data_IF_219118931149
#
_entry.id   IF_219118931149
#
_cell.length_a   1.000
_cell.length_b   1.000
_cell.length_c   1.000
_cell.angle_alpha   90.00
_cell.angle_beta   90.00
_cell.angle_gamma   90.00
#
_symmetry.space_group_name_H-M   'P 1'
#
loop_
_entity.id
_entity.type
_entity.pdbx_description
1 polymer ?
#
# COMPACT_ATOMS: atom_id res chain seq x y z
N UNK A 1 -29.55 -21.81 -7.38
CA UNK A 1 -29.25 -21.14 -6.14
C UNK A 1 -27.87 -21.54 -5.55
N UNK A 2 -27.22 -22.62 -5.16
CA UNK A 2 -26.07 -22.81 -4.87
C UNK A 2 -24.97 -22.08 -5.65
N UNK A 3 -25.02 -22.41 -7.42
CA UNK A 3 -24.25 -22.05 -8.04
C UNK A 3 -24.30 -20.35 -8.16
N UNK A 4 -24.79 -19.88 -8.39
CA UNK A 4 -25.81 -18.45 -8.86
C UNK A 4 -24.77 -17.93 -7.32
N UNK A 5 -25.23 -18.19 -6.07
CA UNK A 5 -23.89 -17.56 -5.16
C UNK A 5 -22.70 -17.47 -4.90
N UNK A 6 -22.31 -18.77 -5.50
CA UNK A 6 -20.86 -19.17 -5.98
C UNK A 6 -20.24 -18.28 -6.97
N UNK A 7 -21.30 -17.89 -8.24
CA UNK A 7 -20.97 -17.22 -9.44
C UNK A 7 -20.65 -15.84 -8.93
N UNK A 8 -21.44 -15.18 -8.24
CA UNK A 8 -21.71 -13.84 -7.23
C UNK A 8 -20.34 -13.67 -6.35
N UNK A 9 -20.06 -14.56 -6.21
CA UNK A 9 -19.10 -14.35 -4.78
C UNK A 9 -17.53 -14.49 -5.86
N UNK A 10 -17.60 -14.96 -6.56
CA UNK A 10 -16.45 -15.10 -7.22
C UNK A 10 -16.27 -13.88 -8.67
N UNK A 11 -17.43 -13.37 -9.30
CA UNK A 11 -17.51 -11.85 -9.79
C UNK A 11 -17.07 -10.94 -8.71
N UNK A 12 -17.56 -11.33 -7.40
CA UNK A 12 -16.84 -9.76 -6.60
C UNK A 12 -15.35 -9.65 -6.04
N UNK A 13 -15.23 -10.99 -6.12
CA UNK A 13 -13.46 -11.58 -5.89
C UNK A 13 -12.88 -10.84 -7.46
N UNK A 14 -13.05 -10.89 -8.10
CA UNK A 14 -12.19 -10.11 -9.30
C UNK A 14 -12.24 -8.44 -9.19
N UNK A 15 -13.49 -8.00 -8.37
CA UNK A 15 -13.16 -6.55 -8.65
C UNK A 15 -12.21 -6.22 -7.56
N UNK A 16 -12.24 -6.85 -6.51
CA UNK A 16 -11.46 -6.39 -5.56
C UNK A 16 -10.21 -7.17 -5.24
N UNK A 17 -9.07 -5.99 -4.73
CA UNK A 17 -7.20 -6.72 -4.78
C UNK A 17 -8.06 -6.65 -2.77
N UNK A 18 -7.81 -6.20 -2.47
CA UNK A 18 -8.47 -6.56 -0.54
C UNK A 18 -9.63 -6.67 -0.27
N UNK A 19 -10.15 -7.37 0.50
CA UNK A 19 -11.43 -7.55 1.05
C UNK A 19 -11.27 -8.00 2.90
N UNK A 20 -11.92 -7.37 3.34
CA UNK A 20 -11.68 -7.55 5.24
C UNK A 20 -13.25 -7.38 5.44
N UNK A 21 -13.74 -8.50 6.18
CA UNK A 21 -15.29 -8.68 7.02
C UNK A 21 -14.91 -8.70 8.34
N UNK A 22 -15.51 -7.91 8.89
CA UNK A 22 -15.16 -8.08 10.49
C UNK A 22 -13.94 -8.87 11.01
N UNK A 23 -12.93 -8.04 10.49
CA UNK A 23 -11.69 -8.51 10.79
C UNK A 23 -11.15 -8.13 12.04
N UNK A 24 -11.08 -9.03 12.90
CA UNK A 24 -10.38 -9.01 14.97
C UNK A 24 -9.28 -9.55 14.59
N UNK A 25 -8.44 -8.85 15.17
CA UNK A 25 -7.12 -8.68 15.79
C UNK A 25 -7.08 -8.40 17.48
N UNK A 26 -6.75 -9.46 18.07
CA UNK A 26 -5.77 -9.72 19.48
C UNK A 26 -4.66 -9.95 19.62
N UNK A 27 -3.67 -9.15 20.26
CA UNK A 27 -2.66 -9.22 20.93
C UNK A 27 -2.97 -9.87 22.65
N UNK A 28 -2.66 -11.07 22.98
CA UNK A 28 -2.65 -11.43 24.25
C UNK A 28 -1.13 -11.43 24.59
N UNK A 29 -0.86 -11.14 25.66
CA UNK A 29 0.56 -11.21 26.96
C UNK A 29 -0.27 -11.81 27.90
N UNK A 30 0.85 -12.35 29.16
CA UNK A 30 0.33 -12.93 29.83
C UNK A 30 -0.41 -12.24 30.91
N UNK A 31 -0.30 -10.58 30.73
CA UNK A 31 -0.90 -9.53 32.12
C UNK A 31 -2.38 -8.57 31.26
N UNK A 32 -1.69 -8.52 29.97
CA UNK A 32 -2.54 -7.47 29.09
C UNK A 32 -3.36 -8.02 27.78
N UNK A 33 -4.38 -7.97 27.51
CA UNK A 33 -4.79 -8.28 26.53
C UNK A 33 -5.31 -6.92 25.68
N UNK A 34 -4.98 -6.86 24.08
CA UNK A 34 -5.16 -5.47 23.24
C UNK A 34 -5.82 -6.02 22.54
N UNK A 35 -6.99 -5.41 22.36
CA UNK A 35 -7.90 -5.68 20.92
C UNK A 35 -7.37 -4.47 19.93
N UNK A 36 -6.97 -4.99 19.22
CA UNK A 36 -6.02 -3.51 17.40
C UNK A 36 -7.04 -3.55 16.85
N UNK A 37 -7.78 -4.43 16.25
CA UNK A 37 -8.76 -4.31 15.45
C UNK A 37 -10.23 -5.10 16.04
N UNK A 38 -11.04 -4.55 15.86
CA UNK A 38 -12.24 -4.50 16.47
C UNK A 38 -13.89 -5.33 14.89
N UNK A 39 -13.70 -5.90 14.61
CA UNK A 39 -14.81 -6.20 13.31
C UNK A 39 -14.40 -5.05 12.23
N UNK A 40 -13.65 -4.90 11.40
CA UNK A 40 -12.68 -3.77 10.31
C UNK A 40 -13.23 -4.70 8.78
N UNK A 41 -14.25 -3.65 8.38
CA UNK A 41 -14.83 -3.64 7.23
C UNK A 41 -13.88 -3.21 6.18
N UNK A 42 -13.54 -2.96 5.24
CA UNK A 42 -12.45 -2.89 4.19
C UNK A 42 -12.64 -3.59 2.52
N UNK A 43 -12.72 -2.91 1.92
CA UNK A 43 -13.01 -3.28 0.40
C UNK A 43 -11.78 -2.57 -0.48
N UNK A 44 -10.86 -2.72 -1.13
CA UNK A 44 -9.99 -1.96 -1.97
C UNK A 44 -9.71 -2.37 -3.30
N UNK A 45 -10.27 -1.77 -4.46
CA UNK A 45 -10.26 -2.08 -5.72
C UNK A 45 -8.77 -2.73 -6.36
N UNK A 46 -9.09 -3.16 -7.48
CA UNK A 46 -7.78 -3.64 -8.34
C UNK A 46 -7.31 -2.23 -8.77
N UNK A 47 -6.14 -1.90 -8.70
CA UNK A 47 -5.84 -0.41 -9.37
C UNK A 47 -6.06 0.38 -8.61
N UNK A 48 -6.59 0.25 -7.78
CA UNK A 48 -6.83 1.83 -6.50
C UNK A 48 -5.65 2.34 -5.87
N UNK A 49 -5.55 3.73 -5.90
CA UNK A 49 -4.60 3.65 -5.15
C UNK A 49 -5.18 4.53 -3.74
N UNK A 50 -5.33 3.90 -2.82
CA UNK A 50 -6.03 4.45 -1.72
C UNK A 50 -4.78 4.73 -0.15
N UNK A 51 -5.76 5.99 0.55
CA UNK A 51 -4.86 5.91 2.01
C UNK A 51 -5.83 5.58 3.18
N UNK A 52 -4.91 5.33 4.14
CA UNK A 52 -5.77 4.98 5.34
C UNK A 52 -5.24 5.89 6.75
N UNK A 53 -5.44 6.64 7.05
CA UNK A 53 -5.39 7.88 8.22
C UNK A 53 -6.51 7.65 9.25
N UNK A 54 -5.62 8.25 10.40
CA UNK A 54 -6.03 7.62 11.83
C UNK A 54 -5.27 8.15 12.90
N UNK A 55 -5.22 8.01 14.09
CA UNK A 55 -3.93 8.46 15.33
C UNK A 55 -3.41 7.52 15.20
N UNK A 56 -2.56 7.89 15.86
CA UNK A 56 -1.46 6.78 16.48
C UNK A 56 -2.05 5.51 17.58
N UNK A 57 -1.73 4.33 17.17
CA UNK A 57 -2.33 3.39 18.44
C UNK A 57 -4.10 2.55 17.66
N UNK A 58 -4.16 3.54 16.46
CA UNK A 58 -5.62 3.43 15.74
C UNK A 58 -5.28 1.65 15.02
N UNK A 59 -4.50 1.28 14.62
CA UNK A 59 -4.73 0.14 14.12
C UNK A 59 -4.22 -0.82 12.73
N UNK A 60 -3.67 0.88 12.61
CA UNK A 60 -3.22 0.92 10.84
C UNK A 60 -1.84 -0.02 10.75
N UNK A 61 -0.93 0.04 11.36
CA UNK A 61 0.15 -0.57 11.36
C UNK A 61 -0.29 -2.16 11.34
N UNK A 62 -1.18 -2.65 12.26
CA UNK A 62 -1.84 -4.21 12.44
C UNK A 62 -2.31 -4.66 11.62
N UNK A 63 -3.07 -3.93 10.76
CA UNK A 63 -3.99 -4.17 9.57
C UNK A 63 -2.74 -4.24 8.27
N UNK A 64 -2.12 -3.51 8.17
CA UNK A 64 -0.85 -3.65 7.17
C UNK A 64 -0.15 -4.45 7.40
N UNK A 65 0.03 -5.00 8.51
CA UNK A 65 1.02 -6.39 8.99
C UNK A 65 -0.08 -7.52 8.53
N UNK A 66 -1.00 -7.71 8.44
CA UNK A 66 -2.10 -8.93 8.17
C UNK A 66 -2.09 -8.81 7.14
N UNK A 67 -2.58 -7.11 5.81
CA UNK A 67 -2.39 -7.36 4.63
C UNK A 67 -0.93 -7.97 4.01
N UNK A 68 0.26 -7.62 4.82
CA UNK A 68 0.94 -8.11 4.35
C UNK A 68 1.62 -9.78 4.57
N UNK A 69 0.76 -10.32 5.05
CA UNK A 69 1.25 -11.60 5.80
C UNK A 69 2.06 -12.29 6.63
N UNK A 70 2.37 -10.50 7.56
CA UNK A 70 3.19 -10.70 8.84
C UNK A 70 2.95 -11.25 10.13
N UNK A 71 1.28 -11.20 9.73
CA UNK A 71 0.49 -11.33 11.13
C UNK A 71 -0.30 -12.05 10.93
N UNK A 72 -1.84 -12.80 11.11
CA UNK A 72 -2.47 -13.36 11.00
C UNK A 72 -3.77 -12.81 11.48
N UNK A 73 -5.22 -12.68 11.61
CA UNK A 73 -5.96 -12.23 12.16
C UNK A 73 -6.65 -13.31 13.87
N UNK A 74 -7.20 -12.79 14.32
CA UNK A 74 -8.11 -13.46 15.40
C UNK A 74 -9.05 -14.18 15.02
N UNK A 75 -10.23 -13.43 14.27
CA UNK A 75 -10.94 -13.56 13.41
C UNK A 75 -11.82 -12.78 12.97
N UNK A 76 -12.60 -13.05 11.82
CA UNK A 76 -13.27 -12.23 10.85
C UNK A 76 -12.70 -12.78 9.11
N UNK A 77 -12.55 -12.50 7.93
CA UNK A 77 -12.36 -13.05 7.15
C UNK A 77 -11.20 -12.26 6.43
N UNK A 78 -10.68 -12.73 5.97
CA UNK A 78 -9.48 -11.75 5.31
C UNK A 78 -8.66 -12.29 3.36
N UNK A 79 -9.02 -11.68 2.68
CA UNK A 79 -9.12 -11.97 1.50
C UNK A 79 -7.79 -10.79 0.50
N UNK A 80 -6.88 -10.90 -0.22
CA UNK A 80 -6.51 -10.74 -0.89
C UNK A 80 -6.12 -11.29 -2.31
N UNK A 81 -5.70 -10.53 -3.44
CA UNK A 81 -5.77 -11.07 -4.61
C UNK A 81 -6.88 -12.61 -4.98
N UNK A 82 -7.86 -11.98 -4.55
CA UNK A 82 -8.94 -13.21 -4.79
C UNK A 82 -8.71 -14.48 -3.63
N UNK A 83 -7.52 -14.48 -3.22
CA UNK A 83 -6.98 -15.71 -2.02
C UNK A 83 -7.51 -15.04 -0.37
N UNK A 84 -8.13 -16.07 0.17
CA UNK A 84 -8.35 -16.46 1.82
C UNK A 84 -7.12 -16.43 2.31
N UNK A 85 -6.65 -15.49 3.10
CA UNK A 85 -5.19 -15.38 3.73
C UNK A 85 -5.00 -16.31 5.04
N UNK A 86 -6.71 -16.64 5.44
CA UNK A 86 -6.16 -17.89 6.63
C UNK A 86 -5.87 -18.82 6.01
N UNK A 87 -6.70 -19.11 5.26
CA UNK A 87 -6.52 -20.74 4.30
C UNK A 87 -4.89 -20.81 4.04
N UNK A 88 -4.08 -20.21 4.26
CA UNK A 88 -2.75 -20.25 3.48
C UNK A 88 -1.85 -21.17 4.02
N UNK A 89 -1.17 -21.90 4.12
CA UNK A 89 -0.03 -22.67 4.59
C UNK A 89 1.33 -21.85 4.63
N UNK A 90 2.45 -22.05 5.32
CA UNK A 90 3.88 -21.01 5.01
C UNK A 90 4.09 -21.39 4.12
N UNK A 91 3.94 -21.91 3.12
CA UNK A 91 4.59 -22.22 1.73
C UNK A 91 3.78 -21.00 0.92
N UNK A 92 3.04 -20.96 0.76
CA UNK A 92 1.49 -19.92 0.38
C UNK A 92 1.74 -18.73 0.89
N UNK A 93 2.02 -18.20 2.15
CA UNK A 93 2.77 -16.85 2.98
C UNK A 93 4.22 -16.69 2.36
N UNK A 94 4.76 -17.92 1.92
CA UNK A 94 6.27 -17.37 1.22
C UNK A 94 6.08 -17.03 0.05
N UNK A 95 5.43 -17.55 -0.95
CA UNK A 95 4.89 -17.25 -2.15
C UNK A 95 4.28 -15.74 -2.02
N UNK A 96 3.25 -15.55 -1.63
CA UNK A 96 2.40 -14.19 -1.46
C UNK A 96 3.93 -13.09 -1.24
N UNK A 97 4.40 -13.04 0.03
CA UNK A 97 5.05 -11.85 0.13
C UNK A 97 6.20 -11.67 -0.75
N UNK A 98 6.33 -12.90 -1.71
CA UNK A 98 7.57 -12.72 -3.04
C UNK A 98 6.72 -12.24 -4.21
N UNK A 99 5.53 -12.43 -4.03
CA UNK A 99 5.27 -12.34 -5.77
C UNK A 99 3.92 -11.19 -5.83
N UNK A 100 3.22 -11.43 -4.84
CA UNK A 100 2.02 -10.77 -4.51
C UNK A 100 2.17 -9.07 -4.21
N UNK A 101 2.86 -9.30 -3.00
CA UNK A 101 3.17 -7.76 -2.43
C UNK A 101 4.39 -7.13 -1.79
N UNK A 102 4.49 -5.76 -2.43
CA UNK A 102 5.54 -5.08 -1.80
C UNK A 102 5.40 -4.34 -0.34
N UNK A 103 6.21 -4.15 0.25
CA UNK A 103 6.67 -3.40 1.51
C UNK A 103 7.12 -2.45 1.60
N UNK A 104 6.46 -1.04 1.85
CA UNK A 104 7.33 0.14 2.12
C UNK A 104 7.45 -0.16 3.71
N UNK A 105 8.65 0.15 4.66
CA UNK A 105 8.17 0.31 6.28
C UNK A 105 8.51 1.43 5.96
N UNK A 106 7.84 2.33 7.34
CA UNK A 106 8.84 3.27 8.23
C UNK A 106 9.72 3.84 8.46
N UNK A 107 10.20 2.84 8.84
CA UNK A 107 11.84 2.47 9.28
C UNK A 107 12.34 1.63 8.24
N UNK A 108 12.73 2.72 7.36
CA UNK A 108 13.99 1.85 5.79
C UNK A 108 14.82 0.69 6.64
N UNK A 109 15.82 0.85 7.97
CA UNK A 109 16.30 -0.03 8.43
C UNK A 109 15.58 -1.60 8.05
N UNK A 110 14.79 -2.04 7.90
CA UNK A 110 13.84 -2.98 7.62
C UNK A 110 13.95 -3.98 6.06
N UNK A 111 13.77 -2.07 5.33
CA UNK A 111 13.84 -3.05 3.79
C UNK A 111 15.51 -3.05 3.33
N UNK A 112 16.35 -2.48 4.02
CA UNK A 112 17.89 -2.44 3.48
C UNK A 112 18.70 -3.11 3.83
N UNK A 113 19.60 -3.63 3.69
CA UNK A 113 20.81 -4.44 3.83
C UNK A 113 22.04 -3.05 4.10
N UNK A 114 22.59 -2.75 4.98
CA UNK A 114 23.49 -1.72 5.21
C UNK A 114 24.39 -2.13 4.76
N UNK A 115 25.46 -2.67 4.21
CA UNK A 115 26.10 -3.26 3.51
C UNK A 115 26.75 -3.63 2.02
N UNK A 116 25.07 -3.86 1.62
CA UNK A 116 24.80 -3.36 -0.05
C UNK A 116 24.70 -2.00 -0.50
N UNK A 117 25.25 -2.23 -1.47
CA UNK A 117 24.69 -0.73 -2.32
C UNK A 117 23.49 -0.51 -2.66
N UNK A 118 23.02 0.37 -3.08
CA UNK A 118 21.50 0.85 -3.78
C UNK A 118 20.84 -0.71 -4.94
N UNK A 119 22.07 -0.36 -5.80
CA UNK A 119 22.29 -1.43 -7.16
C UNK A 119 21.50 -3.16 -6.27
N UNK A 120 22.52 -3.54 -5.13
CA UNK A 120 22.54 -4.99 -4.83
C UNK A 120 21.37 -4.98 -3.73
N UNK A 121 20.85 -4.00 -3.08
CA UNK A 121 19.70 -4.29 -2.44
C UNK A 121 18.63 -4.47 -3.48
N UNK A 122 18.01 -4.19 -4.08
CA UNK A 122 16.92 -3.52 -5.35
C UNK A 122 17.75 -5.42 -5.67
N UNK A 123 18.48 -5.73 -6.03
CA UNK A 123 18.70 -6.85 -6.77
C UNK A 123 18.39 -8.25 -5.75
N UNK A 124 18.57 -8.29 -4.34
CA UNK A 124 18.61 -9.15 -3.47
C UNK A 124 17.19 -9.94 -3.53
N UNK A 125 15.72 -8.70 -3.49
CA UNK A 125 14.54 -10.19 -3.60
C UNK A 125 14.63 -10.88 -5.12
N UNK A 126 15.20 -10.15 -6.23
CA UNK A 126 14.47 -10.85 -7.04
C UNK A 126 15.79 -11.98 -7.46
N UNK A 127 16.91 -11.53 -6.63
CA UNK A 127 17.92 -13.00 -6.34
C UNK A 127 17.25 -14.38 -5.69
N UNK A 128 16.80 -13.94 -4.72
CA UNK A 128 15.95 -15.02 -3.94
C UNK A 128 14.76 -16.18 -4.27
N UNK A 129 14.16 -15.01 -5.52
CA UNK A 129 13.10 -15.20 -6.16
C UNK A 129 13.85 -16.36 -7.79
N UNK A 130 15.20 -16.18 -8.07
CA UNK A 130 15.81 -17.02 -8.69
C UNK A 130 15.91 -16.51 -10.06
N UNK A 131 15.73 -14.74 -10.15
CA UNK A 131 15.51 -14.03 -11.60
C UNK A 131 17.07 -13.72 -12.21
N UNK A 132 17.17 -13.79 -13.41
CA UNK A 132 18.65 -14.17 -13.81
C UNK A 132 18.98 -12.45 -14.57
N UNK A 133 17.93 -12.11 -15.13
CA UNK A 133 18.02 -10.74 -15.00
C UNK A 133 18.08 -9.50 -14.12
N UNK A 134 18.22 -9.77 -13.49
CA UNK A 134 17.98 -8.90 -11.50
C UNK A 134 19.03 -7.70 -11.62
N UNK A 135 19.81 -7.51 -12.38
CA UNK A 135 20.78 -6.23 -12.82
C UNK A 135 20.05 -5.39 -13.42
N UNK A 136 20.08 -5.82 -14.79
CA UNK A 136 19.03 -4.73 -15.48
C UNK A 136 17.96 -4.35 -14.87
N UNK A 137 17.26 -4.98 -13.99
CA UNK A 137 15.80 -4.73 -13.80
C UNK A 137 16.07 -4.05 -12.24
N UNK A 138 16.59 -4.32 -11.64
CA UNK A 138 17.48 -3.29 -10.50
C UNK A 138 17.70 -1.90 -11.09
N UNK A 139 17.94 -1.47 -11.99
CA UNK A 139 18.90 -0.44 -12.42
C UNK A 139 17.78 0.54 -13.15
N UNK A 140 16.68 -0.54 -14.10
CA UNK A 140 15.84 0.31 -14.46
C UNK A 140 14.71 0.64 -13.34
N UNK A 141 14.54 -0.03 -11.59
CA UNK A 141 13.80 0.47 -10.81
C UNK A 141 14.54 1.86 -9.95
N UNK A 142 15.96 1.78 -9.94
CA UNK A 142 16.67 2.59 -9.76
C UNK A 142 16.53 3.76 -10.17
N UNK A 143 16.24 4.10 -11.56
CA UNK A 143 16.00 5.23 -12.63
C UNK A 143 14.68 5.64 -12.15
N UNK A 144 13.60 4.56 -11.95
CA UNK A 144 12.23 5.59 -11.97
C UNK A 144 12.18 6.01 -10.25
N UNK A 145 13.09 5.98 -9.22
CA UNK A 145 13.11 6.71 -8.32
C UNK A 145 13.79 7.31 -8.42
N UNK A 146 14.53 7.76 -9.32
CA UNK A 146 15.30 9.10 -9.40
C UNK A 146 16.95 8.84 -8.90
N UNK A 147 17.27 7.42 -8.80
CA UNK A 147 18.43 7.22 -7.92
C UNK A 147 19.75 5.97 -9.08
N UNK A 148 19.34 6.48 -10.52
CA UNK A 148 20.47 5.57 -11.13
C UNK A 148 21.50 5.80 -10.85
N UNK A 149 22.07 7.53 -10.68
CA UNK A 149 23.33 8.20 -10.67
C UNK A 149 23.97 7.58 -9.62
N UNK A 150 23.53 6.64 -8.35
CA UNK A 150 23.31 6.68 -6.78
C UNK A 150 23.21 5.13 -6.68
N UNK A 151 23.54 4.27 -7.71
CA UNK A 151 23.53 2.66 -7.73
C UNK A 151 24.55 2.20 -7.17
N UNK A 152 25.47 2.64 -6.97
CA UNK A 152 26.57 2.22 -6.61
C UNK A 152 27.14 2.45 -5.30
N UNK A 153 25.77 3.97 -4.71
CA UNK A 153 26.20 4.38 -3.02
C UNK A 153 25.84 3.35 -2.28
N UNK A 154 26.81 3.41 -0.90
CA UNK A 154 25.92 2.52 0.24
C UNK A 154 24.61 3.26 0.98
N UNK A 155 24.32 3.05 2.10
CA UNK A 155 23.62 3.39 2.86
C UNK A 155 23.90 4.20 3.82
N UNK A 156 24.74 4.21 4.17
CA UNK A 156 26.08 5.50 4.83
C UNK A 156 26.18 6.41 4.10
N UNK A 157 26.05 6.51 2.63
CA UNK A 157 26.31 8.08 2.00
C UNK A 157 25.09 8.61 1.53
N UNK A 158 24.11 8.12 1.59
CA UNK A 158 22.96 8.14 1.28
C UNK A 158 21.75 8.84 2.13
N UNK A 159 21.11 10.11 1.92
CA UNK A 159 20.29 10.43 2.49
C UNK A 159 18.56 10.12 2.78
N UNK A 160 18.31 10.10 3.90
CA UNK A 160 17.01 9.28 4.27
C UNK A 160 15.97 9.22 3.14
N UNK A 161 16.23 10.30 2.03
CA UNK A 161 15.02 10.33 1.14
C UNK A 161 15.50 9.37 0.13
N UNK A 162 16.70 9.14 -0.07
CA UNK A 162 17.14 8.45 -0.81
C UNK A 162 17.23 7.14 -0.52
N UNK A 163 17.74 6.75 0.50
CA UNK A 163 17.31 5.34 1.56
C UNK A 163 15.57 4.94 1.28
N UNK A 164 14.74 5.97 1.37
CA UNK A 164 13.37 5.67 1.18
C UNK A 164 13.21 5.49 -0.08
N UNK A 165 13.69 6.20 -1.02
CA UNK A 165 13.13 5.86 -2.87
C UNK A 165 14.36 4.06 -3.40
N UNK A 166 15.13 4.09 -2.36
CA UNK A 166 15.75 2.54 -2.51
C UNK A 166 14.54 1.37 -1.89
N UNK A 167 13.98 1.79 -0.84
CA UNK A 167 13.09 0.84 -0.29
C UNK A 167 12.08 0.34 -0.97
N UNK A 168 11.54 1.38 -1.86
CA UNK A 168 10.82 1.89 -2.57
C UNK A 168 10.56 0.76 -3.57
N UNK A 169 12.05 1.23 -4.80
CA UNK A 169 12.74 0.03 -5.79
C UNK A 169 12.72 -1.42 -4.87
N UNK A 170 13.16 -1.41 -4.06
CA UNK A 170 13.35 -3.22 -3.33
C UNK A 170 11.78 -3.47 -3.60
N UNK A 171 10.70 -3.24 -2.89
CA UNK A 171 9.61 -3.14 -2.78
C UNK A 171 8.93 -3.59 -4.24
N UNK A 172 9.19 -3.15 -5.61
CA UNK A 172 8.74 -3.59 -6.49
C UNK A 172 9.40 -4.36 -7.22
N UNK A 173 10.24 -5.10 -6.57
CA UNK A 173 11.76 -5.48 -7.78
C UNK A 173 11.13 -7.22 -8.16
N UNK A 174 9.71 -7.39 -7.40
CA UNK A 174 9.16 -8.95 -7.82
C UNK A 174 7.84 -8.71 -8.63
N UNK A 175 7.98 -7.42 -8.94
CA UNK A 175 6.68 -6.93 -9.82
C UNK A 175 4.95 -7.28 -9.02
N UNK A 176 4.71 -6.81 -7.73
CA UNK A 176 3.95 -7.26 -6.69
C UNK A 176 2.76 -6.47 -7.47
N UNK A 177 1.60 -7.14 -7.09
CA UNK A 177 0.27 -6.40 -7.49
C UNK A 177 -0.33 -5.65 -6.54
N UNK A 178 0.10 -5.66 -5.77
CA UNK A 178 0.35 -5.44 -4.18
C UNK A 178 1.07 -4.39 -3.25
N UNK A 179 0.76 -2.43 -3.18
CA UNK A 179 1.80 -2.11 -2.61
C UNK A 179 1.33 -1.94 -1.22
N UNK A 180 2.24 -2.18 -0.61
CA UNK A 180 1.81 -1.42 1.12
C UNK A 180 2.96 -0.62 1.47
N UNK A 181 2.28 0.74 2.06
CA UNK A 181 3.29 1.49 2.73
C UNK A 181 2.87 1.84 3.66
N UNK A 182 3.60 2.06 4.78
CA UNK A 182 3.57 1.84 5.75
C UNK A 182 4.15 3.25 6.47
N UNK A 183 3.70 4.71 6.55
CA UNK A 183 3.97 6.34 6.45
C UNK A 183 5.53 6.47 6.07
N UNK A 184 5.68 6.27 4.45
CA UNK A 184 6.48 6.37 3.78
C UNK A 184 7.49 7.75 3.14
N UNK A 185 6.53 8.74 3.95
CA UNK A 185 6.88 9.94 4.24
C UNK A 185 7.24 10.80 5.40
N UNK A 186 7.08 9.96 6.33
CA UNK A 186 6.65 10.07 7.86
C UNK A 186 8.15 10.75 8.06
N UNK A 187 9.38 10.44 7.78
CA UNK A 187 10.87 11.17 8.16
C UNK A 187 11.87 11.28 7.18
N UNK A 188 11.03 12.01 6.07
CA UNK A 188 11.72 13.34 4.74
C UNK A 188 11.15 14.26 4.77
N UNK A 189 11.98 15.17 3.80
CA UNK A 189 10.70 16.66 3.63
C UNK A 189 10.13 16.79 2.96
N UNK A 190 9.26 18.26 2.53
CA UNK A 190 7.75 17.86 1.76
C UNK A 190 8.44 17.59 0.17
N UNK A 191 9.51 18.11 0.06
CA UNK A 191 10.06 17.92 -1.42
C UNK A 191 10.19 16.14 -1.88
N UNK A 192 10.85 15.87 -1.22
CA UNK A 192 11.01 14.10 -0.68
C UNK A 192 9.60 13.35 -0.76
N UNK A 193 8.27 13.70 0.03
CA UNK A 193 7.40 13.57 0.33
C UNK A 193 6.47 13.32 -1.14
N UNK A 194 6.61 14.89 -1.71
CA UNK A 194 5.77 14.76 -3.10
C UNK A 194 6.70 13.49 -4.13
N UNK A 195 7.93 13.97 -3.85
CA UNK A 195 8.34 13.07 -5.09
C UNK A 195 7.86 11.58 -4.57
N UNK A 196 7.91 10.94 -3.61
CA UNK A 196 7.65 9.47 -3.21
C UNK A 196 5.95 9.81 -3.87
N UNK A 197 5.25 10.51 -3.53
CA UNK A 197 4.01 10.88 -3.77
C UNK A 197 3.66 10.32 -5.52
N UNK A 198 4.51 11.40 -6.03
CA UNK A 198 4.39 10.98 -7.90
C UNK A 198 4.83 9.68 -7.99
N UNK A 199 5.71 8.93 -7.74
CA UNK A 199 6.38 7.74 -8.08
C UNK A 199 5.19 6.81 -7.93
N UNK A 200 4.27 6.92 -6.41
CA UNK A 200 3.14 5.74 -6.27
C UNK A 200 2.06 6.14 -7.36
N UNK A 201 2.07 7.59 -7.69
CA UNK A 201 0.96 7.98 -8.90
C UNK A 201 1.23 7.11 -10.25
N UNK A 202 2.66 7.65 -10.41
CA UNK A 202 2.87 7.14 -11.75
C UNK A 202 2.82 5.46 -11.69
N UNK A 203 3.27 4.58 -11.28
CA UNK A 203 2.85 3.08 -10.79
C UNK A 203 1.56 3.01 -10.46
N UNK A 204 0.78 3.52 -10.35
CA UNK A 204 -0.73 3.75 -9.85
C UNK A 204 -1.14 3.10 -11.34
N UNK A 205 -1.05 4.50 -12.06
CA UNK A 205 -1.40 4.98 -13.27
C UNK A 205 -1.18 4.06 -14.25
N UNK A 206 0.03 3.90 -14.55
CA UNK A 206 0.83 2.86 -15.29
C UNK A 206 0.84 1.72 -15.70
N UNK A 207 1.56 1.21 -14.03
CA UNK A 207 1.28 -0.37 -13.91
C UNK A 207 0.15 -1.09 -13.33
N UNK A 208 -0.87 -0.31 -13.12
CA UNK A 208 -2.56 -0.52 -12.89
C UNK A 208 -2.39 -1.60 -10.85
N UNK A 209 -0.91 -1.03 -10.57
CA UNK A 209 -0.71 -1.42 -9.01
C UNK A 209 -1.58 -0.95 -8.28
N UNK A 210 -1.97 -1.80 -7.05
CA UNK A 210 -3.18 -1.81 -6.35
C UNK A 210 -2.26 -0.85 -4.89
N UNK A 211 -2.74 0.45 -4.79
CA UNK A 211 -1.18 0.80 -3.74
C UNK A 211 -2.53 1.32 -2.46
N UNK A 212 -1.81 0.99 -1.05
CA UNK A 212 -2.56 1.08 0.39
C UNK A 212 -0.95 1.79 0.88
N UNK A 213 -1.58 3.19 1.09
CA UNK A 213 -0.90 3.88 2.52
C UNK A 213 -1.16 4.44 3.43
N UNK A 214 -0.82 3.87 4.20
CA UNK A 214 -0.68 4.21 5.96
C UNK A 214 -0.26 5.53 6.09
N UNK A 215 -0.90 6.50 6.54
CA UNK A 215 -0.76 7.62 7.37
C UNK A 215 -1.21 8.68 8.46
N UNK A 216 -0.33 9.35 9.06
CA UNK A 216 -1.14 10.03 10.08
C UNK A 216 -1.29 11.57 9.47
N UNK A 217 -0.44 12.09 7.74
CA UNK A 217 -0.52 13.01 7.52
C UNK A 217 -1.86 13.30 6.56
N UNK A 218 -2.58 14.03 6.91
CA UNK A 218 -3.37 14.25 6.09
C UNK A 218 -3.16 14.93 4.96
N UNK A 219 -1.71 15.78 4.85
CA UNK A 219 -1.36 16.61 3.86
C UNK A 219 -1.69 15.59 2.54
N UNK A 220 -0.53 14.47 2.77
CA UNK A 220 -0.31 13.50 1.72
C UNK A 220 -1.71 12.36 1.45
N UNK A 221 -2.90 12.73 2.48
CA UNK A 221 -4.25 12.65 1.82
C UNK A 221 -4.90 13.42 0.91
N UNK A 222 -4.58 14.64 1.12
CA UNK A 222 -5.21 15.54 -0.03
C UNK A 222 -4.68 14.97 -1.59
N UNK A 223 -3.78 14.31 -2.07
CA UNK A 223 -2.93 13.78 -3.16
C UNK A 223 -3.65 12.39 -3.34
N UNK A 224 -4.07 11.98 -2.79
CA UNK A 224 -5.16 10.52 -2.82
C UNK A 224 -6.50 11.10 -3.25
N UNK A 225 -7.11 9.51 -3.91
CA UNK A 225 -8.21 9.86 -4.92
C UNK A 225 -9.43 8.92 -3.57
N UNK A 226 -8.91 8.28 -2.72
CA UNK A 226 -9.94 7.97 -2.08
C UNK A 226 -9.10 7.29 -0.25
N UNK A 227 -9.57 8.30 0.73
CA UNK A 227 -9.36 8.19 2.35
C UNK A 227 -10.27 7.34 2.89
N UNK A 228 -9.74 6.39 3.91
CA UNK A 228 -10.65 5.82 4.75
C UNK A 228 -9.72 6.03 6.58
N UNK A 229 -10.99 6.82 7.06
CA UNK A 229 -10.10 6.22 8.53
C UNK A 229 -10.73 5.66 8.95
N UNK A 230 -9.67 5.10 10.06
CA UNK A 230 -9.52 3.99 11.05
C UNK A 230 -9.54 4.86 12.57
N UNK A 231 -11.00 4.27 13.47
CA UNK A 231 -10.67 4.73 14.86
C UNK A 231 -10.62 3.81 15.68
N UNK A 232 -10.11 3.04 17.15
CA UNK A 232 -10.25 2.38 17.78
C UNK A 232 -10.19 0.92 16.65
N UNK A 233 -9.86 0.50 15.89
CA UNK A 233 -9.59 -0.82 15.75
C UNK A 233 -10.60 -0.90 14.57
N UNK A 234 -12.04 0.18 13.96
CA UNK A 234 -13.04 -0.51 12.87
C UNK A 234 -12.95 0.61 12.06
N UNK A 235 -12.83 0.43 10.91
CA UNK A 235 -13.27 1.73 9.38
C UNK A 235 -14.17 2.53 11.01
N UNK A 236 -14.20 3.60 10.02
CA UNK A 236 -15.00 4.85 9.89
C UNK A 236 -15.94 4.60 8.79
N UNK A 237 -17.53 4.29 8.87
CA UNK A 237 -18.07 4.73 7.57
C UNK A 237 -18.04 6.07 7.05
N UNK A 238 -17.17 6.42 7.10
CA UNK A 238 -17.05 7.79 6.52
C UNK A 238 -16.07 7.76 5.49
N UNK A 239 -16.33 7.73 4.06
CA UNK A 239 -15.09 8.23 3.27
C UNK A 239 -14.86 9.44 3.42
N UNK A 240 -13.60 9.74 3.95
CA UNK A 240 -12.98 10.93 4.18
C UNK A 240 -12.89 12.05 2.65
N UNK A 241 -12.80 11.52 1.91
CA UNK A 241 -12.42 11.87 0.88
C UNK A 241 -12.59 10.45 -0.64
N UNK A 242 -13.45 11.08 -1.79
CA UNK A 242 -13.15 10.57 -2.74
C UNK A 242 -13.79 11.61 -4.12
N UNK A 243 -12.14 11.54 -4.54
CA UNK A 243 -12.24 11.91 -5.86
C UNK A 243 -13.05 11.02 -6.95
N UNK A 244 -14.58 12.13 -7.60
CA UNK A 244 -14.63 11.49 -8.91
C UNK A 244 -14.19 12.38 -10.13
N UNK A 245 -13.67 11.80 -11.05
CA UNK A 245 -13.47 12.47 -12.55
C UNK A 245 -14.31 12.44 -13.44
N UNK A 246 -14.99 13.41 -14.35
CA UNK A 246 -16.19 13.29 -15.34
C UNK A 246 -14.89 13.64 -16.65
N UNK A 247 -15.30 12.52 -17.85
CA UNK A 247 -14.35 13.30 -18.81
C UNK A 247 -15.23 14.20 -19.22
N UNK A 248 -14.47 15.45 -19.77
CA UNK A 248 -14.79 16.94 -20.78
C UNK A 248 -14.00 16.79 -21.62
N UNK A 249 -14.32 17.66 -22.83
CA UNK A 249 -13.27 17.63 -24.00
C UNK A 249 -13.49 19.43 -23.57
N UNK A 250 -11.73 19.44 -23.95
CA UNK A 250 -11.30 20.42 -23.83
C UNK A 250 -11.45 21.61 -24.98
N UNK A 251 -10.99 23.09 -25.45
CA UNK A 251 -11.39 23.63 -26.77
C UNK A 251 -10.89 23.28 -27.50
N UNK A 252 -10.13 22.22 -27.76
CA UNK A 252 -9.64 21.75 -28.79
C UNK A 252 -10.35 20.13 -29.26
N UNK A 253 -11.05 19.65 -28.37
CA UNK A 253 -11.77 18.27 -28.76
C UNK A 253 -11.38 17.14 -28.41
N UNK A 254 -10.24 17.18 -27.30
CA UNK A 254 -9.55 16.03 -26.58
C UNK A 254 -10.07 15.85 -25.53
N UNK A 255 -10.27 14.50 -25.32
CA UNK A 255 -10.87 14.04 -23.93
C UNK A 255 -9.96 14.69 -22.53
N UNK A 256 -10.45 15.18 -21.28
CA UNK A 256 -9.67 15.38 -20.62
C UNK A 256 -10.44 15.11 -19.53
N UNK A 257 -9.51 14.39 -18.32
CA UNK A 257 -10.48 14.25 -16.92
C UNK A 257 -10.21 15.31 -16.01
N UNK A 258 -11.11 15.80 -15.56
CA UNK A 258 -11.90 16.65 -14.97
C UNK A 258 -12.48 16.56 -13.54
N UNK A 259 -11.61 16.78 -12.58
CA UNK A 259 -12.44 16.90 -11.15
C UNK A 259 -13.74 17.00 -10.99
N UNK A 260 -14.48 16.48 -10.89
CA UNK A 260 -16.03 16.25 -10.51
C UNK A 260 -15.97 17.34 -9.27
N UNK A 261 -16.93 18.65 -9.24
CA UNK A 261 -16.83 19.75 -8.57
C UNK A 261 -18.23 19.36 -7.65
N UNK A 262 -19.31 18.68 -8.27
CA UNK A 262 -20.53 18.54 -7.93
C UNK A 262 -20.60 17.41 -6.61
N UNK A 263 -19.58 16.59 -6.44
CA UNK A 263 -20.06 15.94 -5.22
C UNK A 263 -19.02 16.75 -3.83
N UNK A 264 -17.96 17.75 -4.11
CA UNK A 264 -17.22 18.33 -3.38
C UNK A 264 -17.79 18.83 -2.48
N UNK A 265 -19.75 18.95 -2.08
CA UNK A 265 -20.62 20.03 -1.52
C UNK A 265 -20.88 19.68 -0.37
N UNK A 266 -20.51 18.33 0.14
CA UNK A 266 -20.37 17.60 1.58
C UNK A 266 -19.03 17.30 2.58
N UNK A 267 -18.10 18.39 2.41
CA UNK A 267 -17.51 18.40 2.97
C UNK A 267 -17.36 19.18 4.55
N UNK A 268 -17.79 18.56 5.53
CA UNK A 268 -17.34 19.12 6.98
C UNK A 268 -16.19 18.13 7.40
N UNK A 269 -15.05 18.91 7.05
CA UNK A 269 -13.84 18.63 7.90
C UNK A 269 -14.22 18.56 9.15
N UNK A 270 -13.93 17.52 9.90
CA UNK A 270 -14.36 17.01 11.02
C UNK A 270 -12.72 17.03 11.51
N UNK A 271 -12.88 18.27 12.05
CA UNK A 271 -11.58 18.61 12.75
C UNK A 271 -11.51 17.35 14.28
N UNK A 272 -10.41 16.69 14.10
CA UNK A 272 -10.00 15.25 15.00
C UNK A 272 -9.45 15.74 16.24
N UNK A 273 -10.23 16.48 17.27
CA UNK A 273 -9.65 17.06 18.76
C UNK A 273 -9.32 15.58 19.09
#
# INVERSE_FOLDING_TARGET
MSDELDTIVAADNDKYMIRCENLVKIYKTSDVEVVALQGLDLDVERGELMAIVGNSGSGKSTLLNMLGGLDKPSAGNLYVDGKDLLKFTDKDYMEYKRNTVGFVWQNNARNLVPYLTAVQNVELPMLLNGEHKRRQKALELLDRVGLLKRKNSRLDQMSGGEQQRVAIAIALANDPRLLLADEPTGSVDTKTSNMILDIFKELNKDEKITIVIVTHDLKLADHIDRVVAIRDGRTSSEIVRKRSYVEELNEMGDIVLVENSEETAHEELIVLD
#
